data_IF_579280911073
#
_entry.id   IF_579280911073
#
_cell.length_a   1.000
_cell.length_b   1.000
_cell.length_c   1.000
_cell.angle_alpha   90.00
_cell.angle_beta   90.00
_cell.angle_gamma   90.00
#
_symmetry.space_group_name_H-M   'P 1'
#
loop_
_entity.id
_entity.type
_entity.pdbx_description
1 polymer ?
#
# COMPACT_ATOMS: atom_id res chain seq x y z
N UNK A 1 0.05 12.22 20.36
CA UNK A 1 -0.36 10.83 19.50
C UNK A 1 0.92 9.65 19.67
N UNK A 2 0.73 8.48 20.61
CA UNK A 2 1.85 7.21 20.51
C UNK A 2 1.64 6.74 19.03
N UNK A 3 2.32 6.65 18.37
CA UNK A 3 2.65 6.23 16.87
C UNK A 3 3.38 4.56 17.23
N UNK A 4 3.79 4.48 18.75
CA UNK A 4 3.56 3.24 18.30
C UNK A 4 2.70 2.11 18.41
N UNK A 5 1.71 2.63 18.51
CA UNK A 5 0.28 1.69 18.75
C UNK A 5 0.09 1.31 17.16
N UNK A 6 0.48 1.86 16.15
CA UNK A 6 -0.02 1.20 14.79
C UNK A 6 0.62 0.28 14.31
N UNK A 7 1.67 -0.03 14.68
CA UNK A 7 2.00 -1.64 14.64
C UNK A 7 1.66 -3.07 15.23
N UNK A 8 1.26 -2.57 16.04
CA UNK A 8 0.83 -3.70 17.12
C UNK A 8 0.12 -5.01 16.67
N UNK A 9 -1.16 -4.98 16.39
CA UNK A 9 -2.40 -6.18 15.88
C UNK A 9 -2.43 -6.62 14.94
N UNK A 10 -2.82 -5.21 13.70
CA UNK A 10 -2.98 -5.54 12.62
C UNK A 10 -2.27 -5.24 11.64
N UNK A 11 -0.91 -5.63 11.43
CA UNK A 11 0.27 -5.40 10.68
C UNK A 11 -0.35 -6.17 9.51
N UNK A 12 -0.19 -7.32 9.92
CA UNK A 12 -0.28 -9.05 9.03
C UNK A 12 -1.90 -9.13 8.75
N UNK A 13 -2.33 -9.57 7.80
CA UNK A 13 -3.28 -10.63 7.10
C UNK A 13 -3.55 -11.19 8.18
N UNK A 14 -4.77 -11.49 8.77
CA UNK A 14 -5.14 -12.97 9.57
C UNK A 14 -5.07 -13.92 8.78
N UNK A 15 -5.39 -14.13 7.58
CA UNK A 15 -5.20 -15.01 6.51
C UNK A 15 -3.81 -15.42 6.30
N UNK A 16 -2.66 -14.50 6.63
CA UNK A 16 -1.49 -14.85 6.47
C UNK A 16 -1.15 -15.76 7.74
N UNK A 17 -1.10 -15.07 8.77
CA UNK A 17 -0.73 -15.27 9.91
C UNK A 17 -1.42 -16.65 10.46
N UNK A 18 -2.70 -16.90 10.04
CA UNK A 18 -3.21 -18.39 10.52
C UNK A 18 -2.78 -19.88 9.60
N UNK A 19 -2.03 -19.29 7.81
CA UNK A 19 -1.65 -19.71 6.49
C UNK A 19 0.17 -20.53 7.58
N UNK A 20 0.67 -19.34 7.80
CA UNK A 20 2.15 -19.35 8.59
C UNK A 20 2.04 -20.67 9.63
N UNK A 21 1.07 -20.17 10.84
CA UNK A 21 0.79 -20.82 11.60
C UNK A 21 0.74 -22.34 11.30
N UNK A 22 -0.22 -22.64 10.24
CA UNK A 22 -0.29 -24.10 10.16
C UNK A 22 0.58 -24.84 9.19
N UNK A 23 0.85 -24.09 7.96
CA UNK A 23 1.83 -24.81 7.40
C UNK A 23 3.64 -24.21 7.47
N UNK A 24 3.67 -24.43 8.68
CA UNK A 24 5.02 -24.06 9.51
C UNK A 24 6.03 -25.09 8.78
N UNK A 25 5.59 -26.53 8.87
CA UNK A 25 6.88 -27.34 8.68
C UNK A 25 6.83 -27.53 6.74
N UNK A 26 5.51 -27.36 6.00
CA UNK A 26 6.00 -27.53 4.72
C UNK A 26 6.57 -26.11 4.69
N UNK A 27 6.83 -24.64 5.11
CA UNK A 27 7.28 -24.02 4.65
C UNK A 27 8.46 -23.66 4.90
N UNK A 28 9.21 -24.25 5.65
CA UNK A 28 10.28 -24.75 6.43
C UNK A 28 11.45 -25.69 5.31
N UNK A 29 10.62 -26.61 5.01
CA UNK A 29 10.95 -27.67 3.84
C UNK A 29 10.74 -26.73 2.72
N UNK A 30 10.42 -26.41 2.48
CA UNK A 30 10.51 -25.16 1.17
C UNK A 30 11.54 -24.22 0.91
N UNK A 31 11.67 -23.38 2.14
CA UNK A 31 13.06 -22.47 2.17
C UNK A 31 14.03 -23.77 2.65
N UNK A 32 14.08 -24.56 2.37
CA UNK A 32 15.54 -25.38 2.89
C UNK A 32 15.86 -25.63 1.04
N UNK A 33 15.03 -26.49 0.77
CA UNK A 33 14.68 -26.35 -0.80
C UNK A 33 15.22 -25.03 -1.76
N UNK A 34 14.79 -24.15 -1.66
CA UNK A 34 15.01 -23.08 -2.30
C UNK A 34 15.70 -21.77 -1.86
N UNK A 35 17.15 -22.36 -1.00
CA UNK A 35 17.78 -21.72 -0.82
C UNK A 35 18.90 -20.83 -1.75
N UNK A 36 18.67 -21.10 -2.96
CA UNK A 36 19.04 -20.47 -3.74
C UNK A 36 18.46 -19.22 -4.04
N UNK A 37 17.17 -19.16 -4.33
CA UNK A 37 16.31 -17.91 -4.62
C UNK A 37 16.80 -17.11 -3.53
N UNK A 38 16.69 -17.68 -2.14
CA UNK A 38 16.93 -16.72 -0.88
C UNK A 38 18.34 -15.74 -0.89
N UNK A 39 18.91 -16.94 -1.39
CA UNK A 39 20.57 -16.48 -1.64
C UNK A 39 20.88 -15.30 -2.68
N UNK A 40 20.28 -15.58 -4.23
CA UNK A 40 20.09 -14.68 -4.92
C UNK A 40 19.67 -12.81 -4.54
N UNK A 41 18.17 -13.26 -3.86
CA UNK A 41 17.83 -11.83 -3.71
C UNK A 41 18.58 -11.28 -2.57
N UNK A 42 19.26 -11.74 -1.42
CA UNK A 42 19.66 -11.93 -0.39
C UNK A 42 21.01 -11.15 -1.05
N UNK A 43 22.17 -11.40 -1.44
CA UNK A 43 23.23 -11.05 -1.89
C UNK A 43 22.88 -10.00 -3.29
N UNK A 44 21.67 -9.25 -4.00
CA UNK A 44 21.55 -8.26 -4.42
C UNK A 44 20.86 -7.46 -3.42
N UNK A 45 20.35 -7.47 -2.49
CA UNK A 45 20.17 -6.54 -1.11
C UNK A 45 21.13 -5.73 -0.36
N UNK A 46 22.52 -7.13 -0.41
CA UNK A 46 23.40 -7.32 0.23
C UNK A 46 24.51 -5.66 -0.36
N UNK A 47 24.00 -5.87 -1.60
CA UNK A 47 24.51 -4.62 -3.03
C UNK A 47 24.25 -3.25 -2.72
N UNK A 48 23.37 -3.54 -2.41
CA UNK A 48 22.28 -2.10 -2.05
C UNK A 48 22.26 -1.50 -0.66
N UNK A 49 22.61 -1.77 0.14
CA UNK A 49 23.01 -1.53 1.65
C UNK A 49 24.64 -1.37 1.86
N UNK A 50 24.97 -0.37 2.72
CA UNK A 50 26.48 -0.36 3.28
C UNK A 50 26.38 -0.92 4.70
N UNK A 51 27.36 -1.76 4.80
CA UNK A 51 27.56 -2.93 5.59
C UNK A 51 28.55 -2.41 7.12
N UNK A 52 28.19 -1.33 6.51
CA UNK A 52 28.97 -0.53 8.14
C UNK A 52 27.66 -0.33 8.95
N UNK A 53 26.51 -0.34 8.62
CA UNK A 53 25.23 0.47 8.86
C UNK A 53 24.02 -0.95 9.21
N UNK A 54 22.95 -0.55 10.40
CA UNK A 54 22.07 -0.98 10.70
C UNK A 54 21.11 -1.15 10.01
N UNK A 55 20.36 -2.67 9.46
CA UNK A 55 19.02 -2.59 8.52
C UNK A 55 17.88 -2.98 9.69
N UNK A 56 16.78 -2.73 9.23
CA UNK A 56 15.56 -3.57 10.22
C UNK A 56 14.50 -4.27 8.52
N UNK A 57 14.24 -5.68 9.26
CA UNK A 57 13.78 -6.10 8.00
C UNK A 57 12.42 -6.74 8.69
N UNK A 58 10.88 -6.44 7.59
CA UNK A 58 10.14 -7.00 8.25
C UNK A 58 9.67 -8.41 7.31
N UNK A 59 9.52 -9.44 7.69
CA UNK A 59 9.05 -10.87 6.85
C UNK A 59 8.14 -11.51 6.89
N UNK A 60 7.50 -12.30 6.50
CA UNK A 60 6.70 -12.92 6.38
C UNK A 60 7.03 -14.76 6.02
N UNK A 61 7.39 -15.19 6.91
CA UNK A 61 8.32 -16.80 7.15
C UNK A 61 9.52 -16.82 6.12
N UNK A 62 10.51 -15.82 5.65
CA UNK A 62 10.85 -15.87 4.50
C UNK A 62 12.80 -15.15 5.30
N UNK A 63 12.63 -15.18 6.56
CA UNK A 63 13.68 -14.84 7.55
C UNK A 63 15.06 -14.73 6.83
N UNK A 64 15.31 -16.22 5.86
CA UNK A 64 16.43 -16.50 5.19
C UNK A 64 17.15 -15.57 4.24
N UNK A 65 16.28 -14.78 3.79
CA UNK A 65 16.58 -13.34 2.93
C UNK A 65 17.70 -12.51 3.83
N UNK A 66 17.82 -12.69 5.36
CA UNK A 66 18.83 -11.80 5.78
C UNK A 66 20.50 -12.90 6.06
N UNK A 67 20.15 -14.15 5.57
CA UNK A 67 21.33 -15.17 5.65
C UNK A 67 22.42 -14.26 5.09
N UNK A 68 22.78 -13.54 3.99
CA UNK A 68 24.02 -13.03 2.88
C UNK A 68 24.54 -11.68 3.61
N UNK A 69 23.11 -10.98 4.32
CA UNK A 69 22.89 -9.24 4.30
C UNK A 69 24.55 -9.62 5.47
N UNK A 70 25.44 -8.80 5.12
CA UNK A 70 26.65 -7.89 6.03
C UNK A 70 26.80 -7.09 6.91
N UNK A 71 25.53 -6.00 7.08
CA UNK A 71 25.32 -5.44 8.01
C UNK A 71 26.17 -5.57 9.03
N UNK A 72 26.04 -4.35 10.38
CA UNK A 72 26.63 -4.23 11.65
C UNK A 72 26.00 -4.98 12.36
N UNK A 73 24.60 -4.42 12.24
CA UNK A 73 23.16 -4.82 12.90
C UNK A 73 22.20 -5.56 12.40
N UNK A 74 21.21 -6.40 12.82
CA UNK A 74 20.02 -6.75 11.35
C UNK A 74 19.32 -7.31 12.43
N UNK A 75 18.16 -6.49 12.68
CA UNK A 75 16.90 -6.48 13.28
C UNK A 75 15.94 -7.24 11.99
N UNK A 76 14.96 -8.07 12.84
CA UNK A 76 14.34 -8.94 12.09
C UNK A 76 12.74 -8.52 12.40
N UNK A 77 11.80 -8.27 12.18
CA UNK A 77 10.27 -8.66 12.66
C UNK A 77 9.98 -9.76 11.91
N UNK A 78 9.28 -10.72 12.65
CA UNK A 78 8.73 -12.23 11.85
C UNK A 78 6.94 -12.32 11.68
N UNK A 79 6.63 -12.69 11.07
CA UNK A 79 5.19 -12.51 11.14
C UNK A 79 4.39 -13.90 12.26
N UNK A 80 5.62 -14.91 12.56
CA UNK A 80 5.47 -15.38 13.85
C UNK A 80 6.74 -16.11 14.44
N UNK A 81 7.02 -16.40 15.67
CA UNK A 81 7.81 -16.64 16.65
C UNK A 81 8.71 -17.81 15.55
N UNK A 82 7.78 -18.39 15.91
CA UNK A 82 8.33 -20.25 14.90
C UNK A 82 9.26 -19.91 13.72
N UNK A 83 9.43 -18.84 13.18
CA UNK A 83 10.24 -18.68 11.91
C UNK A 83 11.27 -17.49 12.38
N UNK A 84 11.73 -17.47 13.41
CA UNK A 84 12.94 -17.26 13.89
C UNK A 84 13.96 -17.78 13.76
N UNK A 85 14.54 -18.11 12.65
CA UNK A 85 15.76 -19.03 12.60
C UNK A 85 16.84 -17.84 12.71
N UNK A 86 18.05 -18.38 13.77
CA UNK A 86 19.03 -17.65 13.74
C UNK A 86 20.36 -18.17 12.91
N UNK A 87 20.71 -17.70 11.47
CA UNK A 87 21.52 -17.65 10.81
C UNK A 87 22.76 -17.36 11.30
N UNK A 88 22.93 -15.78 12.22
CA UNK A 88 24.43 -14.98 12.43
C UNK A 88 23.78 -14.42 13.89
N UNK A 89 25.39 -14.55 14.36
CA UNK A 89 25.16 -13.50 15.39
C UNK A 89 25.02 -12.04 15.90
N UNK A 90 24.55 -11.35 14.78
CA UNK A 90 24.22 -9.99 14.53
C UNK A 90 22.77 -9.89 14.04
N UNK A 91 22.28 -11.06 14.16
CA UNK A 91 20.43 -11.21 13.39
C UNK A 91 20.31 -11.01 15.41
N UNK A 92 19.28 -9.94 15.66
CA UNK A 92 18.15 -10.09 16.39
C UNK A 92 16.57 -9.91 16.13
N UNK A 93 15.98 -10.84 16.06
CA UNK A 93 14.09 -10.79 16.47
C UNK A 93 13.65 -9.89 17.32
N UNK A 94 12.68 -9.13 16.76
CA UNK A 94 12.28 -8.34 17.81
C UNK A 94 10.52 -8.81 17.50
N UNK A 95 10.10 -8.78 18.75
CA UNK A 95 8.51 -9.18 18.74
C UNK A 95 7.57 -7.71 18.44
N UNK A 96 7.81 -6.33 18.80
CA UNK A 96 7.22 -5.66 18.29
C UNK A 96 8.58 -4.33 17.36
N UNK A 97 8.06 -4.08 16.12
CA UNK A 97 9.16 -3.00 15.98
C UNK A 97 8.64 -1.37 16.57
N UNK A 98 9.69 -0.98 17.41
CA UNK A 98 10.15 0.01 18.27
C UNK A 98 10.40 1.11 17.29
N UNK A 99 9.45 2.40 17.42
CA UNK A 99 10.49 3.42 16.71
C UNK A 99 11.72 3.25 16.76
N UNK A 100 12.80 3.47 18.04
CA UNK A 100 13.77 3.49 18.62
C UNK A 100 14.77 2.80 17.07
N UNK A 101 14.17 1.27 17.28
CA UNK A 101 14.79 0.01 16.26
C UNK A 101 14.90 0.56 14.91
N UNK A 102 14.20 1.26 14.78
CA UNK A 102 13.57 1.72 12.85
C UNK A 102 14.53 3.13 13.17
N UNK A 103 14.20 3.72 13.63
CA UNK A 103 15.09 5.64 13.53
C UNK A 103 16.44 5.00 13.49
N UNK A 104 17.74 3.99 14.17
CA UNK A 104 19.09 3.61 13.90
C UNK A 104 19.17 3.25 13.05
N UNK A 105 18.31 2.48 11.71
CA UNK A 105 18.75 2.02 11.11
C UNK A 105 18.64 2.90 9.84
N UNK A 106 20.16 2.59 8.56
CA UNK A 106 19.80 3.11 7.62
C UNK A 106 19.43 2.63 6.51
N UNK A 107 18.98 1.46 6.93
CA UNK A 107 17.84 0.65 5.21
C UNK A 107 16.80 -0.16 5.91
N UNK A 108 15.87 -0.06 5.82
CA UNK A 108 14.16 -1.15 5.97
C UNK A 108 14.24 -1.60 4.56
N UNK A 109 13.86 -3.18 5.35
CA UNK A 109 13.57 -4.04 3.92
C UNK A 109 12.49 -4.50 4.58
N UNK A 110 11.68 -4.04 3.22
CA UNK A 110 9.99 -4.79 3.14
C UNK A 110 9.96 -6.02 2.74
N UNK A 111 9.95 -7.19 3.04
CA UNK A 111 9.70 -8.77 2.04
C UNK A 111 8.42 -9.24 2.70
N UNK A 112 7.40 -8.42 3.19
CA UNK A 112 6.01 -9.41 3.66
C UNK A 112 5.25 -8.07 3.09
N UNK A 113 5.09 -7.29 2.05
CA UNK A 113 4.23 -6.23 2.12
C UNK A 113 3.23 -6.77 1.19
N UNK A 114 2.32 -7.73 0.51
CA UNK A 114 1.49 -8.63 0.17
C UNK A 114 0.67 -9.50 0.81
N UNK A 115 1.59 -9.71 2.54
CA UNK A 115 1.02 -10.13 3.59
C UNK A 115 0.43 -9.07 4.71
N UNK A 116 0.52 -7.86 4.40
CA UNK A 116 0.16 -6.68 5.76
C UNK A 116 -1.49 -6.51 4.78
N UNK A 117 -1.75 -6.76 6.20
CA UNK A 117 -3.43 -5.78 5.95
C UNK A 117 -3.61 -4.13 5.58
N UNK A 118 -2.39 -3.81 6.11
CA UNK A 118 -3.13 -2.36 5.20
C UNK A 118 -1.65 -1.23 4.56
N UNK A 119 -0.99 -1.94 3.29
CA UNK A 119 0.45 -1.38 2.98
C UNK A 119 0.66 -0.23 3.29
N UNK A 120 -0.45 0.22 2.93
CA UNK A 120 -0.82 2.16 2.18
C UNK A 120 -0.56 2.68 4.13
N UNK A 121 -1.13 2.22 4.54
CA UNK A 121 -0.83 2.99 6.64
C UNK A 121 0.40 2.83 6.90
N UNK A 122 0.95 1.22 6.66
CA UNK A 122 2.08 0.85 7.21
C UNK A 122 3.19 1.79 6.66
N UNK A 123 3.01 1.73 5.22
CA UNK A 123 4.49 2.56 4.71
C UNK A 123 4.25 4.25 4.63
N UNK A 124 3.14 4.49 4.92
CA UNK A 124 2.90 5.82 5.12
C UNK A 124 3.62 6.39 6.44
N UNK A 125 3.32 5.42 7.93
CA UNK A 125 4.13 5.76 8.99
C UNK A 125 4.98 5.22 8.79
N UNK A 126 5.45 4.05 8.47
CA UNK A 126 7.22 4.12 8.17
C UNK A 126 7.99 5.11 7.48
N UNK A 127 7.54 5.98 6.57
CA UNK A 127 7.89 6.93 6.19
C UNK A 127 7.84 8.34 6.71
N UNK A 128 7.09 8.35 7.94
CA UNK A 128 7.06 9.80 9.05
C UNK A 128 7.96 9.01 9.68
N UNK A 129 8.57 8.25 10.50
CA UNK A 129 9.49 7.67 11.40
C UNK A 129 10.86 7.83 11.17
N UNK A 130 11.28 7.47 10.00
CA UNK A 130 12.61 7.05 9.26
C UNK A 130 12.97 8.46 8.45
N UNK A 131 14.59 8.74 8.62
CA UNK A 131 15.36 9.88 8.67
C UNK A 131 15.55 9.94 6.64
N UNK A 132 15.73 10.71 6.62
CA UNK A 132 15.76 11.34 5.05
C UNK A 132 16.35 10.70 4.26
N UNK A 133 17.83 10.05 4.78
CA UNK A 133 18.73 9.63 4.18
C UNK A 133 18.23 8.21 4.02
N UNK A 134 17.49 7.41 4.63
CA UNK A 134 17.21 5.56 5.10
C UNK A 134 16.83 5.52 3.65
N UNK A 135 16.93 4.56 3.59
CA UNK A 135 16.52 3.58 1.88
C UNK A 135 16.00 2.23 2.03
N UNK A 136 14.57 2.91 1.74
CA UNK A 136 13.55 1.75 2.16
C UNK A 136 13.81 0.75 0.62
N UNK A 137 13.69 -0.59 1.24
CA UNK A 137 13.80 -1.78 0.01
C UNK A 137 12.47 -2.78 0.26
N UNK A 138 11.81 -2.71 -0.65
CA UNK A 138 10.51 -3.61 -1.03
C UNK A 138 10.93 -4.48 -2.13
N UNK A 139 10.26 -5.86 -1.59
CA UNK A 139 10.39 -7.41 -1.79
C UNK A 139 8.93 -7.18 -2.49
N UNK A 140 8.22 -7.68 -3.80
CA UNK A 140 7.45 -8.08 -4.06
C UNK A 140 7.29 -8.90 -5.18
N UNK A 141 6.01 -9.90 -5.19
CA UNK A 141 6.28 -10.36 -6.65
C UNK A 141 5.59 -10.36 -7.49
N UNK A 142 5.38 -10.80 -8.58
CA UNK A 142 5.56 -10.12 -10.31
C UNK A 142 4.14 -10.66 -10.40
N UNK A 143 3.15 -10.15 -10.76
CA UNK A 143 1.32 -10.57 -11.01
C UNK A 143 1.70 -11.95 -12.06
N UNK A 144 2.29 -12.00 -13.16
CA UNK A 144 2.28 -13.27 -14.26
C UNK A 144 2.58 -14.04 -13.41
N UNK A 145 3.29 -14.51 -12.63
CA UNK A 145 3.91 -15.56 -11.64
C UNK A 145 2.70 -16.13 -10.35
N UNK A 146 2.10 -14.61 -10.53
CA UNK A 146 0.55 -14.84 -9.11
C UNK A 146 0.05 -15.50 -9.85
N UNK A 147 -0.79 -15.34 -11.27
CA UNK A 147 -1.57 -15.94 -12.26
C UNK A 147 -1.32 -17.57 -12.36
N UNK A 148 -0.11 -17.30 -12.86
CA UNK A 148 0.35 -18.59 -13.51
C UNK A 148 0.57 -19.79 -12.10
N UNK A 149 1.06 -19.20 -10.78
CA UNK A 149 0.76 -20.02 -9.38
C UNK A 149 -0.51 -20.41 -9.32
N UNK A 150 -2.25 -19.56 -9.79
CA UNK A 150 -3.23 -19.76 -9.97
C UNK A 150 -3.52 -21.24 -10.32
N UNK A 151 -3.32 -20.95 -11.77
CA UNK A 151 -3.50 -21.61 -12.88
C UNK A 151 -2.82 -23.42 -12.07
N UNK A 152 -1.72 -23.71 -11.60
CA UNK A 152 -0.94 -24.71 -11.60
C UNK A 152 -1.68 -24.87 -10.43
N UNK A 153 -2.80 -24.27 -9.23
CA UNK A 153 -3.21 -24.74 -8.52
C UNK A 153 -4.37 -26.28 -9.11
N UNK A 154 -4.96 -25.48 -10.31
CA UNK A 154 -6.16 -26.49 -10.91
C UNK A 154 -5.45 -27.76 -10.75
N UNK A 155 -3.85 -28.01 -11.23
CA UNK A 155 -3.54 -29.08 -11.69
C UNK A 155 -2.60 -30.01 -10.30
N UNK A 156 -2.44 -29.23 -9.48
CA UNK A 156 -1.57 -29.59 -8.15
C UNK A 156 -2.43 -29.08 -7.27
N UNK A 157 -2.87 -30.34 -6.14
CA UNK A 157 -3.29 -29.94 -5.02
C UNK A 157 -2.35 -29.31 -4.19
N UNK A 158 -1.91 -28.26 -3.96
CA UNK A 158 -1.92 -26.80 -3.20
C UNK A 158 -2.46 -25.72 -2.36
N UNK A 159 -2.79 -25.13 -1.14
CA UNK A 159 -3.33 -24.42 -1.11
C UNK A 159 -2.34 -23.18 -1.26
N UNK A 160 -3.41 -22.01 -1.84
CA UNK A 160 -2.69 -20.81 -1.89
C UNK A 160 -2.59 -19.93 -0.85
N UNK A 161 -1.76 -19.66 -0.63
CA UNK A 161 -1.21 -17.98 0.73
C UNK A 161 -2.61 -17.42 -0.11
N UNK A 162 -3.54 -16.63 0.53
CA UNK A 162 -4.67 -15.33 0.57
C UNK A 162 -3.27 -14.50 1.23
N UNK A 163 -3.04 -13.47 0.29
CA UNK A 163 -2.19 -12.65 0.33
C UNK A 163 -2.73 -11.53 -0.78
N UNK A 164 -2.42 -10.27 -0.53
CA UNK A 164 -2.51 -9.16 -1.18
C UNK A 164 -1.91 -9.30 -2.89
N UNK A 165 -2.86 -9.00 -3.75
CA UNK A 165 -2.43 -8.32 -4.98
C UNK A 165 -2.28 -7.11 -5.65
N UNK A 166 -0.72 -7.23 -5.60
CA UNK A 166 -0.08 -5.45 -5.64
C UNK A 166 0.30 -5.58 -6.85
N UNK A 167 -0.65 -5.27 -8.10
CA UNK A 167 0.50 -4.92 -8.99
C UNK A 167 1.61 -3.40 -9.10
N UNK A 168 2.41 -3.50 -10.23
CA UNK A 168 3.48 -2.80 -10.21
C UNK A 168 3.16 -1.63 -9.98
N UNK A 169 1.91 -0.92 -10.87
CA UNK A 169 0.95 0.04 -11.14
C UNK A 169 0.62 0.96 -10.16
N UNK A 170 -0.05 -0.08 -9.20
CA UNK A 170 -0.39 0.42 -7.70
C UNK A 170 0.30 0.57 -6.86
N UNK A 171 1.95 -0.29 -6.65
CA UNK A 171 3.11 -0.26 -5.86
C UNK A 171 3.89 1.41 -6.13
N UNK A 172 3.64 1.49 -7.25
CA UNK A 172 4.64 2.53 -7.86
C UNK A 172 3.44 3.98 -7.40
N UNK A 173 2.21 3.74 -7.30
CA UNK A 173 1.20 4.98 -6.34
C UNK A 173 1.53 5.07 -5.04
N UNK A 174 1.43 3.44 -4.76
CA UNK A 174 1.71 4.01 -3.14
C UNK A 174 2.94 4.23 -2.86
N UNK A 175 3.93 4.04 -3.31
CA UNK A 175 5.27 4.73 -3.12
C UNK A 175 5.02 6.24 -3.22
N UNK A 176 4.34 7.05 -4.28
CA UNK A 176 4.43 8.25 -4.33
C UNK A 176 3.54 8.79 -3.39
N UNK A 177 2.49 8.30 -3.45
CA UNK A 177 1.50 8.84 -1.68
C UNK A 177 1.90 8.71 -0.82
N UNK A 178 3.05 7.83 -0.28
CA UNK A 178 3.83 7.84 0.78
C UNK A 178 4.51 8.62 1.09
N UNK A 179 5.17 9.87 -0.01
CA UNK A 179 6.37 10.96 -0.14
C UNK A 179 7.66 10.05 -0.33
N UNK A 180 7.70 8.86 -1.43
CA UNK A 180 8.68 8.19 -1.60
C UNK A 180 9.30 8.24 -3.23
N UNK A 181 10.35 8.10 -3.91
CA UNK A 181 10.72 8.11 -4.97
C UNK A 181 11.02 6.91 -4.97
N UNK A 182 11.23 6.43 -6.50
CA UNK A 182 12.22 4.77 -7.02
C UNK A 182 13.26 5.36 -7.56
N UNK A 183 14.79 4.69 -6.78
CA UNK A 183 15.63 5.16 -6.95
C UNK A 183 15.77 4.08 -8.05
N UNK A 184 15.34 2.34 -7.77
CA UNK A 184 16.10 1.64 -8.75
C UNK A 184 14.97 0.29 -8.33
N UNK A 185 14.24 -0.02 -9.24
CA UNK A 185 13.70 -1.42 -9.72
C UNK A 185 14.74 -2.47 -10.50
N UNK A 186 14.50 -3.87 -9.13
CA UNK A 186 15.42 -4.62 -10.30
C UNK A 186 14.52 -6.19 -10.16
N UNK A 187 14.59 -6.82 -11.33
CA UNK A 187 13.51 -7.87 -11.49
C UNK A 187 14.78 -9.60 -11.64
N UNK A 188 14.54 -10.09 -10.38
CA UNK A 188 15.24 -11.29 -10.02
C UNK A 188 14.36 -12.42 -10.05
N UNK A 189 15.34 -13.48 -10.41
CA UNK A 189 14.56 -14.75 -10.59
C UNK A 189 13.76 -14.79 -11.68
N UNK A 190 13.82 -15.27 -13.10
CA UNK A 190 13.28 -16.02 -14.06
C UNK A 190 12.54 -17.56 -13.81
N UNK A 191 14.19 -18.62 -13.30
CA UNK A 191 13.50 -19.94 -13.01
C UNK A 191 13.86 -20.10 -11.61
N UNK A 192 12.96 -20.53 -11.18
CA UNK A 192 12.88 -20.76 -9.91
C UNK A 192 13.21 -22.29 -9.24
N UNK A 193 13.71 -23.00 -10.43
CA UNK A 193 14.06 -24.06 -9.95
C UNK A 193 15.91 -23.97 -10.21
N UNK A 194 16.69 -24.86 -9.36
CA UNK A 194 17.68 -24.65 -9.54
C UNK A 194 18.24 -25.96 -10.19
N UNK A 195 18.96 -25.95 -11.55
CA UNK A 195 19.97 -26.99 -12.37
C UNK A 195 20.93 -26.00 -12.49
N UNK A 196 21.89 -26.90 -12.32
CA UNK A 196 23.65 -26.05 -12.47
C UNK A 196 23.91 -25.62 -13.70
N UNK A 197 24.26 -24.84 -13.68
CA UNK A 197 24.95 -23.65 -14.84
C UNK A 197 23.69 -22.85 -15.70
N UNK A 198 22.23 -24.29 -16.02
CA UNK A 198 21.24 -23.30 -16.52
C UNK A 198 20.23 -22.06 -15.73
N UNK A 199 20.51 -22.70 -14.72
CA UNK A 199 19.63 -21.35 -13.79
C UNK A 199 20.09 -20.12 -13.59
N UNK A 200 21.74 -20.03 -13.57
CA UNK A 200 22.28 -18.61 -13.73
C UNK A 200 22.53 -18.03 -14.98
N UNK A 201 22.14 -18.99 -16.28
CA UNK A 201 22.56 -18.60 -17.30
C UNK A 201 20.88 -17.69 -17.99
N UNK A 202 19.46 -18.57 -17.41
CA UNK A 202 18.47 -18.09 -17.68
C UNK A 202 18.23 -16.89 -16.97
N UNK A 203 18.43 -16.69 -15.67
CA UNK A 203 18.49 -15.76 -15.13
C UNK A 203 19.28 -14.61 -15.01
N UNK A 204 20.13 -14.76 -15.53
CA UNK A 204 21.39 -13.49 -15.96
C UNK A 204 20.54 -12.71 -17.62
N UNK A 205 20.01 -13.89 -18.54
CA UNK A 205 19.23 -13.27 -20.16
C UNK A 205 17.90 -12.80 -19.33
N UNK A 206 17.33 -12.94 -18.35
CA UNK A 206 15.82 -12.87 -18.44
C UNK A 206 16.04 -11.23 -17.72
N UNK A 207 16.97 -11.31 -17.02
CA UNK A 207 17.34 -9.23 -16.52
C UNK A 207 17.14 -8.69 -17.66
N UNK A 208 17.35 -8.85 -18.82
CA UNK A 208 17.31 -7.98 -20.25
C UNK A 208 16.16 -7.01 -20.34
N UNK A 209 15.88 -6.03 -20.73
CA UNK A 209 14.78 -5.35 -21.08
C UNK A 209 13.65 -6.53 -21.72
N UNK A 210 12.55 -5.90 -21.87
CA UNK A 210 11.74 -7.22 -22.25
C UNK A 210 11.15 -8.74 -21.20
N UNK A 211 12.46 -9.47 -21.38
CA UNK A 211 12.78 -10.55 -20.86
C UNK A 211 12.10 -10.16 -19.34
N UNK A 212 12.78 -9.22 -18.72
CA UNK A 212 12.42 -9.30 -17.05
C UNK A 212 10.89 -9.26 -16.45
N UNK A 213 10.23 -9.12 -17.38
CA UNK A 213 8.80 -9.47 -17.67
C UNK A 213 8.43 -10.53 -16.53
N UNK A 214 9.03 -11.60 -17.18
CA UNK A 214 9.00 -13.09 -16.38
C UNK A 214 9.39 -13.36 -15.17
N UNK A 215 10.39 -12.43 -14.76
CA UNK A 215 10.92 -12.23 -13.15
C UNK A 215 10.02 -12.48 -12.21
N UNK A 216 10.25 -13.85 -11.35
CA UNK A 216 9.37 -13.85 -10.57
C UNK A 216 9.26 -12.58 -9.05
N UNK A 217 10.61 -12.39 -8.71
CA UNK A 217 10.36 -11.15 -7.69
C UNK A 217 10.53 -9.53 -8.59
N UNK A 218 10.15 -8.94 -7.74
CA UNK A 218 10.44 -7.06 -7.92
C UNK A 218 11.42 -6.94 -6.28
N UNK A 219 12.58 -6.31 -6.67
CA UNK A 219 12.94 -5.62 -5.60
C UNK A 219 13.49 -3.86 -6.36
N UNK A 220 12.80 -3.25 -5.34
CA UNK A 220 12.55 -1.59 -5.45
C UNK A 220 13.42 -0.80 -4.35
N UNK A 221 14.43 -0.31 -4.72
CA UNK A 221 14.77 0.59 -3.64
C UNK A 221 13.91 2.12 -3.62
N UNK A 222 13.44 2.37 -2.88
CA UNK A 222 13.31 3.36 -2.62
C UNK A 222 13.81 4.69 -1.56
N UNK A 223 13.70 5.77 -1.52
CA UNK A 223 13.99 7.11 -1.02
C UNK A 223 13.07 7.85 -0.61
N UNK A 224 13.19 8.61 0.48
CA UNK A 224 12.40 10.16 0.48
C UNK A 224 12.34 11.24 -0.33
N UNK A 225 11.02 11.62 -0.88
CA UNK A 225 11.36 12.81 -1.23
C UNK A 225 11.80 14.14 -0.58
N UNK A 226 12.70 14.83 -1.02
CA UNK A 226 12.72 16.14 -0.64
C UNK A 226 11.61 16.89 -0.61
N UNK A 227 10.99 17.72 0.13
CA UNK A 227 10.15 18.19 0.08
C UNK A 227 9.94 19.69 -0.23
N UNK A 228 10.88 19.88 -0.17
CA UNK A 228 12.01 21.74 -0.11
C UNK A 228 11.05 22.27 -1.20
N UNK A 229 9.91 21.89 -2.51
CA UNK A 229 9.87 22.64 -3.57
C UNK A 229 8.35 22.99 -3.75
N UNK A 230 8.08 22.52 -3.27
CA UNK A 230 6.11 22.49 -3.96
C UNK A 230 5.29 22.28 -2.88
N UNK A 231 4.56 23.50 -2.29
CA UNK A 231 3.88 23.87 -1.16
C UNK A 231 3.56 24.73 -1.87
N UNK A 232 2.56 24.78 -2.52
CA UNK A 232 1.24 25.72 -3.09
C UNK A 232 0.10 24.82 -2.32
N UNK A 233 -0.46 25.32 -1.33
CA UNK A 233 -1.50 24.81 -1.01
C UNK A 233 -2.62 24.93 -1.95
N UNK A 234 -2.89 23.47 -2.59
CA UNK A 234 -4.07 23.51 -3.23
C UNK A 234 -5.62 23.63 -2.91
N UNK A 235 -6.45 24.11 -3.10
CA UNK A 235 -7.75 24.24 -2.32
C UNK A 235 -8.40 22.82 -3.20
N UNK A 236 -9.15 22.12 -2.25
CA UNK A 236 -9.89 20.78 -2.93
C UNK A 236 -11.22 20.70 -3.11
N UNK A 237 -11.81 20.64 -3.81
CA UNK A 237 -13.76 20.82 -3.79
C UNK A 237 -13.89 18.94 -4.36
N UNK A 238 -14.68 18.62 -3.16
CA UNK A 238 -15.84 17.56 -2.85
C UNK A 238 -17.06 17.49 -4.24
N UNK A 239 -17.41 16.72 -5.25
CA UNK A 239 -19.05 17.67 -5.49
C UNK A 239 -19.45 15.88 -5.51
N UNK A 240 -20.43 15.83 -4.50
CA UNK A 240 -20.86 14.89 -4.08
C UNK A 240 -22.48 14.51 -4.92
N UNK A 241 -22.43 13.86 -5.65
CA UNK A 241 -23.46 13.90 -6.60
C UNK A 241 -25.05 13.15 -5.27
N UNK A 242 -26.40 13.62 -5.27
CA UNK A 242 -26.81 13.00 -4.31
C UNK A 242 -28.23 13.09 -5.16
N UNK A 243 -28.84 11.50 -5.19
CA UNK A 243 -30.46 11.27 -5.44
C UNK A 243 -30.81 10.33 -4.75
N UNK A 244 -31.81 10.80 -3.86
CA UNK A 244 -32.74 9.65 -2.23
C UNK A 244 -32.06 9.15 -1.51
N UNK A 245 -30.81 10.02 -1.13
CA UNK A 245 -29.79 9.81 -0.11
C UNK A 245 -29.66 10.62 1.35
N UNK A 246 -31.08 10.68 1.76
CA UNK A 246 -31.76 11.32 3.13
C UNK A 246 -30.66 10.80 4.26
N UNK A 247 -30.57 9.42 3.96
CA UNK A 247 -30.32 8.49 5.34
C UNK A 247 -28.59 8.93 5.48
N UNK A 248 -27.63 8.82 3.91
CA UNK A 248 -26.41 8.91 4.24
C UNK A 248 -25.86 10.48 4.44
N UNK A 249 -26.93 11.57 4.43
CA UNK A 249 -26.10 13.04 4.32
C UNK A 249 -26.10 12.96 5.65
N UNK A 250 -26.75 12.27 6.47
CA UNK A 250 -26.54 12.86 7.74
C UNK A 250 -25.06 12.22 8.34
N UNK A 251 -24.38 11.01 8.03
CA UNK A 251 -23.43 10.97 7.84
C UNK A 251 -22.03 11.47 7.91
N UNK A 252 -22.15 12.86 6.85
CA UNK A 252 -21.12 12.92 6.13
C UNK A 252 -20.87 14.45 7.15
N UNK A 253 -22.11 14.63 8.41
CA UNK A 253 -21.42 15.70 9.78
C UNK A 253 -20.21 14.81 10.61
N UNK A 254 -20.21 13.93 10.79
CA UNK A 254 -19.39 13.12 11.44
C UNK A 254 -17.75 12.90 10.59
N UNK A 255 -18.25 12.93 9.22
CA UNK A 255 -16.82 12.89 8.32
C UNK A 255 -16.25 13.99 8.21
N UNK A 256 -17.09 15.15 8.03
CA UNK A 256 -16.62 16.34 7.80
C UNK A 256 -15.65 16.93 9.31
N UNK A 257 -16.30 16.75 9.77
CA UNK A 257 -15.81 17.19 11.40
C UNK A 257 -14.07 16.52 11.70
N UNK A 258 -14.48 15.08 11.51
CA UNK A 258 -12.81 14.24 11.87
C UNK A 258 -11.83 14.67 10.75
N UNK A 259 -12.21 15.54 9.70
CA UNK A 259 -11.51 15.95 8.47
C UNK A 259 -10.98 17.23 9.44
N UNK A 260 -9.86 17.65 9.36
CA UNK A 260 -9.06 18.45 10.07
C UNK A 260 -8.58 19.65 9.03
N UNK A 261 -8.89 19.34 7.56
CA UNK A 261 -8.81 20.14 6.08
C UNK A 261 -9.90 21.11 6.09
N UNK A 262 -9.28 22.21 5.31
CA UNK A 262 -10.65 22.88 4.77
C UNK A 262 -10.42 22.54 3.55
N UNK A 263 -11.72 22.02 3.26
CA UNK A 263 -12.18 21.24 1.70
C UNK A 263 -13.34 22.52 1.43
N UNK A 264 -13.91 22.14 0.15
CA UNK A 264 -15.30 22.93 -0.38
C UNK A 264 -16.07 21.63 -0.66
N UNK A 265 -17.18 21.42 0.19
CA UNK A 265 -17.96 19.90 -0.39
C UNK A 265 -19.27 20.50 -1.01
N UNK A 266 -19.74 19.79 -2.06
CA UNK A 266 -20.64 20.80 -3.12
C UNK A 266 -21.67 19.41 -3.30
N UNK A 267 -22.79 19.87 -2.61
CA UNK A 267 -23.99 18.65 -2.62
C UNK A 267 -24.98 19.15 -3.85
N UNK A 268 -25.02 17.88 -4.95
CA UNK A 268 -25.73 17.99 -5.75
C UNK A 268 -27.24 17.58 -5.58
N UNK A 269 -28.25 18.16 -5.32
CA UNK A 269 -29.57 17.45 -5.37
C UNK A 269 -30.05 16.64 -6.92
N UNK A 270 -30.24 15.54 -7.33
CA UNK A 270 -31.15 15.62 -8.82
C UNK A 270 -32.42 15.15 -8.72
N UNK A 271 -32.79 15.95 -7.70
CA UNK A 271 -34.29 16.18 -7.75
C UNK A 271 -34.84 14.62 -6.75
N UNK A 272 -34.24 14.57 -6.05
CA UNK A 272 -34.93 13.38 -5.17
C UNK A 272 -36.51 13.96 -5.03
N UNK A 273 -36.41 12.44 -4.27
CA UNK A 273 -38.21 12.37 -3.65
C UNK A 273 -38.60 12.32 -2.25
N UNK A 274 -36.75 12.05 -1.44
CA UNK A 274 -37.34 12.24 -0.52
C UNK A 274 -36.52 13.52 0.35
N UNK A 275 -36.33 13.32 1.58
CA UNK A 275 -35.59 14.44 2.37
C UNK A 275 -34.71 14.88 1.85
N UNK A 276 -33.85 14.43 0.47
CA UNK A 276 -32.17 14.55 0.29
C UNK A 276 -31.77 16.25 0.59
N UNK A 277 -32.47 16.94 -0.02
CA UNK A 277 -32.60 18.56 -0.13
C UNK A 277 -32.83 19.08 1.30
N UNK A 278 -33.63 18.58 2.14
CA UNK A 278 -33.72 19.19 3.52
C UNK A 278 -32.26 18.43 4.09
N UNK A 279 -31.63 17.61 4.29
CA UNK A 279 -30.81 16.92 4.83
C UNK A 279 -29.80 17.98 4.77
N UNK A 280 -29.53 18.00 3.10
CA UNK A 280 -28.31 19.20 3.18
C UNK A 280 -28.74 20.68 3.61
N UNK A 281 -29.39 21.29 3.51
CA UNK A 281 -29.55 22.19 4.35
C UNK A 281 -29.44 22.11 6.24
N UNK A 282 -30.01 21.29 6.84
CA UNK A 282 -29.34 20.45 8.04
C UNK A 282 -27.75 20.55 7.93
N UNK A 283 -27.40 20.33 7.54
CA UNK A 283 -25.79 19.71 7.51
C UNK A 283 -25.12 21.12 7.42
N UNK A 284 -25.49 22.40 6.33
CA UNK A 284 -25.10 23.20 6.27
C UNK A 284 -25.58 24.14 7.04
N UNK A 285 -26.54 23.94 8.37
CA UNK A 285 -26.36 24.70 9.61
C UNK A 285 -25.77 24.36 10.81
N UNK A 286 -25.24 22.70 10.66
CA UNK A 286 -25.09 22.45 11.65
C UNK A 286 -22.51 22.65 11.54
N UNK A 287 -22.98 22.74 10.31
CA UNK A 287 -21.14 23.35 9.87
C UNK A 287 -21.05 24.41 9.40
N UNK A 288 -21.30 25.84 10.38
CA UNK A 288 -20.95 26.87 9.59
C UNK A 288 -20.20 27.38 9.40
N UNK A 289 -18.65 26.88 9.85
CA UNK A 289 -17.52 27.10 9.53
C UNK A 289 -16.88 26.42 8.69
N UNK A 290 -17.89 25.09 7.92
CA UNK A 290 -17.51 24.16 6.86
C UNK A 290 -18.05 24.97 5.42
N UNK A 291 -16.84 24.91 4.42
CA UNK A 291 -17.46 25.42 3.25
C UNK A 291 -18.73 24.30 2.14
N UNK A 292 -19.85 24.48 2.41
CA UNK A 292 -20.81 23.65 2.08
C UNK A 292 -21.78 24.80 1.26
N UNK A 293 -21.56 24.35 0.13
CA UNK A 293 -22.10 24.61 -1.41
C UNK A 293 -23.39 23.58 -1.55
N UNK A 294 -24.92 23.81 -1.85
CA UNK A 294 -25.48 23.09 -2.36
C UNK A 294 -26.22 23.78 -3.67
N UNK A 295 -26.25 22.69 -4.99
CA UNK A 295 -26.41 23.13 -5.69
C UNK A 295 -27.63 22.17 -6.29
N UNK A 296 -28.21 22.69 -7.40
CA UNK A 296 -29.33 21.49 -8.17
C UNK A 296 -29.24 21.11 -9.07
N UNK A 297 -29.20 19.73 -9.24
CA UNK A 297 -28.67 18.66 -10.21
C UNK A 297 -29.69 18.85 -11.36
N UNK A 298 -29.53 18.70 -12.55
CA UNK A 298 -30.31 18.69 -13.57
C UNK A 298 -31.55 17.66 -14.11
N UNK A 299 -31.54 16.64 -12.90
CA UNK A 299 -32.03 15.37 -12.92
C UNK A 299 -32.28 14.46 -14.46
N UNK A 300 -31.44 14.51 -14.86
CA UNK A 300 -31.13 13.84 -15.86
C UNK A 300 -30.43 12.70 -15.90
N UNK A 301 -29.03 12.63 -15.46
CA UNK A 301 -28.16 11.21 -14.86
C UNK A 301 -27.00 12.04 -13.90
N UNK A 302 -26.21 10.54 -13.19
CA UNK A 302 -25.09 11.37 -12.45
C UNK A 302 -24.10 11.53 -13.08
N UNK A 303 -23.65 11.74 -14.19
CA UNK A 303 -22.80 12.39 -14.97
C UNK A 303 -23.04 13.93 -15.27
N UNK A 304 -24.11 13.97 -15.38
CA UNK A 304 -24.56 15.65 -16.02
C UNK A 304 -24.52 16.22 -14.35
N UNK A 305 -25.21 15.94 -13.26
CA UNK A 305 -24.87 16.55 -11.77
C UNK A 305 -23.28 16.26 -11.46
N UNK A 306 -22.69 15.41 -11.97
CA UNK A 306 -21.40 15.83 -11.35
C UNK A 306 -20.65 16.72 -12.55
N UNK A 307 -21.23 17.29 -13.70
CA UNK A 307 -20.38 18.14 -14.24
C UNK A 307 -20.50 19.51 -13.60
N UNK A 308 -22.08 20.08 -13.74
CA UNK A 308 -22.70 20.81 -12.83
C UNK A 308 -22.40 21.20 -11.64
N UNK A 309 -21.78 20.35 -10.79
CA UNK A 309 -21.02 20.08 -9.45
C UNK A 309 -19.20 21.21 -9.89
N UNK A 310 -19.04 20.48 -11.25
CA UNK A 310 -17.27 20.91 -11.80
C UNK A 310 -17.98 22.66 -11.83
N UNK A 311 -18.73 22.99 -12.32
CA UNK A 311 -19.19 24.40 -12.88
C UNK A 311 -19.35 25.64 -11.48
N UNK A 312 -19.69 25.17 -10.40
CA UNK A 312 -19.91 25.34 -9.25
C UNK A 312 -18.40 25.33 -8.60
N UNK A 313 -17.82 24.58 -8.39
CA UNK A 313 -16.60 24.33 -7.77
C UNK A 313 -15.35 25.59 -7.46
N UNK A 314 -14.82 25.86 -6.67
CA UNK A 314 -13.44 26.54 -6.81
C UNK A 314 -12.23 26.13 -6.64
N UNK A 315 -12.26 25.01 -6.41
CA UNK A 315 -10.81 24.35 -5.75
C UNK A 315 -10.14 23.67 -7.46
N UNK A 316 -8.59 24.11 -7.15
CA UNK A 316 -7.49 23.72 -7.78
C UNK A 316 -7.41 21.85 -7.94
N UNK A 317 -8.04 21.38 -7.15
CA UNK A 317 -8.18 19.78 -7.56
C UNK A 317 -9.61 19.22 -7.11
N UNK A 318 -10.68 18.21 -7.88
CA UNK A 318 -11.92 17.72 -7.73
C UNK A 318 -11.63 16.74 -7.67
N UNK A 319 -12.63 16.22 -6.28
CA UNK A 319 -12.92 15.09 -5.95
C UNK A 319 -14.11 14.97 -6.35
N UNK A 320 -14.74 14.04 -7.12
CA UNK A 320 -16.05 12.97 -7.12
C UNK A 320 -16.28 11.71 -6.06
N UNK A 321 -17.49 12.34 -5.50
CA UNK A 321 -17.38 11.39 -4.22
C UNK A 321 -19.02 10.95 -4.31
N UNK A 322 -18.83 9.21 -3.73
CA UNK A 322 -20.47 9.39 -3.58
C UNK A 322 -20.66 8.84 -2.18
N UNK A 323 -22.01 9.80 -2.47
CA UNK A 323 -23.16 10.15 -1.31
C UNK A 323 -23.53 9.03 -0.24
N UNK A 324 -22.98 7.88 -0.34
CA UNK A 324 -23.11 6.66 0.06
C UNK A 324 -21.77 6.30 1.35
N UNK A 325 -20.74 7.37 1.46
CA UNK A 325 -19.83 7.04 2.19
C UNK A 325 -19.09 5.50 2.08
N UNK A 326 -19.07 5.00 1.23
CA UNK A 326 -18.17 3.65 0.65
C UNK A 326 -16.98 3.39 1.13
N UNK A 327 -16.13 4.83 1.05
CA UNK A 327 -14.59 5.32 1.14
C UNK A 327 -15.06 6.81 2.07
N UNK A 328 -13.76 6.35 2.77
CA UNK A 328 -14.25 7.55 4.04
C UNK A 328 -12.90 8.65 3.54
N UNK A 329 -12.82 9.93 3.95
CA UNK A 329 -12.40 11.09 3.66
C UNK A 329 -10.90 10.82 3.77
N UNK A 330 -10.73 10.31 4.82
CA UNK A 330 -8.70 9.62 5.59
C UNK A 330 -8.71 8.32 4.03
N UNK A 331 -9.46 7.55 3.23
CA UNK A 331 -8.94 7.17 2.78
C UNK A 331 -8.26 8.12 1.03
N UNK A 332 -9.26 8.76 1.27
CA UNK A 332 -8.95 9.64 -0.30
C UNK A 332 -7.37 10.85 -0.38
N UNK A 333 -6.80 11.12 1.11
CA UNK A 333 -5.89 11.61 1.94
C UNK A 333 -5.19 10.99 0.86
N UNK A 334 -4.66 9.54 0.64
CA UNK A 334 -3.36 9.32 -0.38
C UNK A 334 -3.22 9.50 -1.83
N UNK A 335 -4.76 9.73 -1.99
CA UNK A 335 -4.99 9.67 -3.23
C UNK A 335 -4.68 11.62 -3.36
N UNK A 336 -5.38 12.26 -2.89
CA UNK A 336 -5.14 13.61 -3.17
C UNK A 336 -3.03 14.35 -2.49
N UNK A 337 -2.59 13.21 -1.95
CA UNK A 337 -0.99 12.90 -2.00
C UNK A 337 -0.43 12.75 -3.35
N UNK A 338 -1.29 11.76 -4.01
CA UNK A 338 -0.28 11.35 -5.39
C UNK A 338 -0.50 13.18 -5.92
N UNK A 339 -1.97 13.76 -6.05
CA UNK A 339 -1.98 14.62 -7.37
C UNK A 339 -0.96 16.05 -6.81
N UNK A 340 -0.93 16.53 -5.18
CA UNK A 340 0.13 16.99 -4.70
C UNK A 340 1.43 17.14 -5.24
N UNK A 341 2.03 15.96 -5.13
CA UNK A 341 3.40 15.19 -5.11
C UNK A 341 4.15 14.90 -6.24
N UNK A 342 3.17 14.85 -7.39
CA UNK A 342 3.41 14.10 -8.53
C UNK A 342 2.94 15.21 -9.75
N UNK A 343 3.10 14.91 -10.96
CA UNK A 343 3.01 15.38 -12.13
C UNK A 343 1.62 14.69 -12.97
N UNK A 344 0.53 13.54 -12.15
CA UNK A 344 -0.28 13.30 -12.26
C UNK A 344 -1.89 14.64 -12.22
N UNK A 345 -2.38 14.28 -13.67
CA UNK A 345 -3.44 15.13 -13.38
C UNK A 345 -4.87 14.21 -13.02
N UNK A 346 -4.90 13.19 -13.14
CA UNK A 346 -6.14 12.41 -12.72
C UNK A 346 -5.74 11.17 -11.86
N UNK A 347 -6.43 10.88 -11.26
CA UNK A 347 -6.51 9.77 -10.14
C UNK A 347 -7.90 9.05 -10.79
N UNK A 348 -7.61 7.41 -11.12
CA UNK A 348 -9.13 6.58 -10.61
C UNK A 348 -8.86 5.69 -9.38
N UNK A 349 -9.58 5.84 -8.43
CA UNK A 349 -9.77 4.85 -7.38
C UNK A 349 -10.49 3.40 -7.94
N UNK A 350 -9.78 2.16 -7.70
CA UNK A 350 -9.82 1.06 -7.57
C UNK A 350 -10.54 0.31 -6.64
N UNK A 351 -11.27 -0.12 -5.93
CA UNK A 351 -11.69 -0.95 -5.36
C UNK A 351 -11.45 -2.63 -5.42
N UNK A 352 -10.97 -2.93 -6.62
CA UNK A 352 -10.83 -3.96 -6.99
C UNK A 352 -9.08 -5.02 -6.27
N UNK A 353 -8.61 -4.10 -6.14
CA UNK A 353 -7.12 -4.38 -5.31
C UNK A 353 -6.84 -5.08 -4.31
N UNK A 354 -7.67 -5.02 -3.31
CA UNK A 354 -7.47 -5.16 -1.93
C UNK A 354 -8.75 -6.76 -2.01
N UNK A 355 -8.50 -7.70 -0.62
CA UNK A 355 -9.72 -8.78 -0.59
C UNK A 355 -10.74 -7.99 0.04
N UNK A 356 -11.64 -7.87 -0.60
CA UNK A 356 -13.24 -7.43 -0.02
C UNK A 356 -13.27 -7.81 1.09
N UNK A 357 -14.40 -7.73 2.09
CA UNK A 357 -14.21 -8.45 3.41
C UNK A 357 -15.47 -9.14 2.49
N UNK A 358 -16.66 -10.16 3.00
CA UNK A 358 -17.74 -10.74 2.46
C UNK A 358 -18.94 -9.86 2.67
N UNK A 359 -19.72 -9.81 1.88
CA UNK A 359 -20.33 -8.63 1.71
C UNK A 359 -20.15 -7.44 1.47
N UNK A 360 -18.99 -7.23 0.91
CA UNK A 360 -18.20 -5.51 0.35
C UNK A 360 -19.11 -5.14 -1.25
N UNK A 361 -19.59 -6.26 -2.10
CA UNK A 361 -20.47 -5.98 -3.16
C UNK A 361 -21.49 -6.80 -3.01
N UNK A 362 -22.59 -6.19 -3.09
CA UNK A 362 -24.14 -6.86 -3.65
C UNK A 362 -24.72 -6.49 -4.51
#
# INVERSE_FOLDING_TARGET
>A
MNIVKLLKNDYYLNSSISYFKINFEKRIKFLQKKKFLFNEISNFIDNCIDNSKNIFIFCAGNSLISKNIKSKKIFIKEINEKYEIKYNSKVQYVNEAKHEDISDCDTVLIADIEHQSNPTANLLNLSKIIKDDVKIIVLSKNLIWMTFIKILKLFFNFSPLKNNFLPSSYLNNLYSSCNLEIVRTEKLIALPIYIPLVTNFINRIFRLPLLNIFCLSNVTVLKKINQSSYHEEKQISFIIPCKNEQNNIKFFEKEIKENNQSYEYLFGDDNSLDKTDFEIDNLKKKLPNNKIVKYKGPGICKSENVYKGIEHSSGDIIVIYDADLTVSFKDIEFSLNILKNTNADFINCTRMIYPQKDGAMK
#
